data_IF_150856269379
#
_entry.id   IF_150856269379
#
_cell.length_a   1.000
_cell.length_b   1.000
_cell.length_c   1.000
_cell.angle_alpha   90.00
_cell.angle_beta   90.00
_cell.angle_gamma   90.00
#
_symmetry.space_group_name_H-M   'P 1'
#
loop_
_entity.id
_entity.type
_entity.pdbx_description
1 polymer ?
#
# COMPACT_ATOMS: atom_id res chain seq x y z
N UNK A 1 -3.21 -11.85 -1.88
CA UNK A 1 -3.14 -13.73 -2.52
C UNK A 1 -1.09 -13.58 -2.82
N UNK A 2 -1.40 -14.99 -2.99
CA UNK A 2 -0.35 -15.74 -2.83
C UNK A 2 1.07 -15.11 -3.67
N UNK A 3 0.95 -14.44 -4.51
CA UNK A 3 2.03 -13.88 -5.26
C UNK A 3 2.27 -12.20 -5.01
N UNK A 4 1.94 -11.76 -3.96
CA UNK A 4 1.82 -10.48 -3.15
C UNK A 4 3.05 -10.22 -2.66
N UNK A 5 4.01 -9.58 -2.44
CA UNK A 5 5.24 -9.90 -1.44
C UNK A 5 5.00 -8.88 -0.49
N UNK A 6 4.55 -7.83 -0.52
CA UNK A 6 4.12 -7.11 0.94
C UNK A 6 2.93 -6.02 0.53
N UNK A 7 2.18 -6.09 1.78
CA UNK A 7 0.75 -5.18 1.69
C UNK A 7 0.84 -4.39 2.87
N UNK A 8 1.29 -3.28 2.39
CA UNK A 8 1.03 -1.90 3.94
C UNK A 8 -0.17 -1.04 3.82
N UNK A 9 -0.65 -0.99 5.32
CA UNK A 9 -1.31 0.43 5.49
C UNK A 9 -0.64 1.16 6.21
N UNK A 10 -0.60 2.43 5.87
CA UNK A 10 -0.07 3.70 6.38
C UNK A 10 -0.71 4.76 6.89
N UNK A 11 -1.35 5.11 8.04
CA UNK A 11 -2.06 6.03 8.41
C UNK A 11 -1.78 7.26 7.83
N UNK A 12 -3.02 8.23 7.85
CA UNK A 12 -1.52 9.70 6.96
C UNK A 12 -1.79 10.55 8.23
N UNK A 13 -2.30 10.26 9.52
CA UNK A 13 -2.38 11.27 10.96
C UNK A 13 -2.55 9.75 11.77
N UNK A 14 -1.73 10.26 13.42
CA UNK A 14 -2.13 9.49 14.24
C UNK A 14 -3.89 9.78 15.01
N UNK A 15 -4.39 10.81 14.27
CA UNK A 15 -5.90 10.73 14.61
C UNK A 15 -6.84 9.91 14.01
N UNK A 16 -6.27 9.73 12.27
CA UNK A 16 -6.65 8.86 11.63
C UNK A 16 -6.65 7.44 11.97
N UNK A 17 -5.46 6.96 12.82
CA UNK A 17 -4.82 5.79 13.22
C UNK A 17 -5.88 5.70 14.12
N UNK A 18 -5.70 6.36 15.30
CA UNK A 18 -6.68 6.34 16.39
C UNK A 18 -7.91 5.60 16.47
N UNK A 19 -8.87 7.00 15.16
CA UNK A 19 -10.03 6.61 15.17
C UNK A 19 -10.11 4.68 13.98
N UNK A 20 -9.04 4.90 13.20
CA UNK A 20 -9.61 3.49 12.63
C UNK A 20 -9.16 2.16 13.30
N UNK A 21 -8.45 2.58 14.21
CA UNK A 21 -8.02 1.04 15.78
C UNK A 21 -9.16 1.12 16.13
N UNK A 22 -9.86 2.43 16.55
CA UNK A 22 -11.37 2.32 17.10
C UNK A 22 -12.39 1.20 16.75
N UNK A 23 -12.67 1.52 15.45
CA UNK A 23 -13.33 0.91 14.33
C UNK A 23 -12.91 0.06 14.11
N UNK A 24 -11.73 -0.60 14.16
CA UNK A 24 -10.88 -2.02 14.80
C UNK A 24 -10.76 -2.62 12.70
N UNK A 25 -10.38 -1.58 12.32
CA UNK A 25 -9.78 -2.02 10.84
C UNK A 25 -8.78 -2.40 10.54
N UNK A 26 -7.89 -1.77 11.96
CA UNK A 26 -6.52 -2.46 11.94
C UNK A 26 -6.63 -4.06 12.09
N UNK A 27 -7.10 -4.68 13.11
CA UNK A 27 -7.77 -5.57 12.90
C UNK A 27 -7.96 -6.20 11.69
N UNK A 28 -8.79 -5.69 10.85
CA UNK A 28 -8.67 -6.86 9.38
C UNK A 28 -7.84 -6.39 8.29
N UNK A 29 -7.09 -5.67 8.61
CA UNK A 29 -5.95 -5.23 7.74
C UNK A 29 -4.89 -6.58 8.08
N UNK A 30 -4.65 -6.45 9.49
CA UNK A 30 -3.54 -7.80 9.98
C UNK A 30 -4.00 -8.57 9.78
N UNK A 31 -5.16 -9.29 10.01
CA UNK A 31 -5.90 -10.74 9.55
C UNK A 31 -5.43 -10.96 8.29
N UNK A 32 -5.46 -10.20 7.94
CA UNK A 32 -5.75 -9.86 6.08
C UNK A 32 -4.04 -9.96 5.96
N UNK A 33 -3.05 -9.80 6.71
CA UNK A 33 -1.71 -10.25 5.83
C UNK A 33 -1.19 -8.99 5.62
N UNK A 34 -1.73 -7.30 5.91
CA UNK A 34 -1.07 -6.25 5.70
C UNK A 34 -0.23 -6.14 7.05
N UNK A 35 0.76 -5.42 6.76
CA UNK A 35 1.24 -5.01 7.93
C UNK A 35 1.10 -3.49 8.30
N UNK A 36 0.40 -3.12 9.75
CA UNK A 36 -0.07 -2.08 10.11
C UNK A 36 1.09 -0.84 10.42
N UNK A 37 1.23 0.21 9.83
CA UNK A 37 2.46 0.92 10.31
C UNK A 37 2.14 2.04 10.89
N UNK A 38 2.98 2.63 11.61
CA UNK A 38 2.56 4.08 12.44
C UNK A 38 2.55 5.00 11.67
N UNK A 39 2.05 6.30 11.50
CA UNK A 39 1.48 7.29 10.68
C UNK A 39 3.04 8.14 10.22
N UNK A 40 2.46 8.06 8.67
CA UNK A 40 3.76 8.59 7.88
C UNK A 40 3.66 8.60 6.13
N UNK A 41 4.73 9.24 5.64
CA UNK A 41 4.80 8.75 4.32
C UNK A 41 4.95 7.89 3.72
N UNK A 42 5.51 6.94 4.43
CA UNK A 42 6.12 5.37 4.24
C UNK A 42 6.86 5.93 2.54
N UNK A 43 6.62 4.71 1.55
CA UNK A 43 7.68 4.67 0.55
C UNK A 43 7.27 5.87 -0.66
N UNK A 44 7.21 7.02 0.16
CA UNK A 44 7.03 8.31 -0.37
C UNK A 44 8.30 9.36 -1.09
N UNK A 45 9.46 9.13 -0.83
CA UNK A 45 10.68 9.27 -1.39
C UNK A 45 11.88 7.96 -1.34
N UNK A 46 11.50 6.77 -0.77
CA UNK A 46 12.41 5.98 -0.74
C UNK A 46 13.77 6.40 0.09
N UNK A 47 13.78 6.89 1.16
CA UNK A 47 14.30 6.92 2.25
C UNK A 47 14.69 6.62 3.55
N UNK A 48 13.47 5.44 3.59
CA UNK A 48 13.39 4.64 5.04
C UNK A 48 13.79 3.17 4.19
N UNK A 49 13.21 2.38 4.94
CA UNK A 49 13.04 0.71 4.46
C UNK A 49 12.24 0.66 3.93
N UNK A 50 10.99 1.37 3.36
CA UNK A 50 9.75 0.68 2.87
C UNK A 50 9.99 1.74 1.68
N UNK A 51 10.93 1.19 0.26
CA UNK A 51 11.30 1.16 -0.68
C UNK A 51 10.98 -0.08 -1.35
N UNK A 52 10.49 -0.08 -2.83
CA UNK A 52 10.88 -0.92 -4.33
C UNK A 52 12.74 -1.41 -4.31
N UNK A 53 12.21 -2.37 -5.03
CA UNK A 53 13.84 -3.04 -5.47
C UNK A 53 13.57 -2.65 -7.04
N UNK A 54 14.56 -3.74 -7.84
CA UNK A 54 14.84 -3.22 -9.04
C UNK A 54 13.95 -4.99 -9.51
N UNK A 55 12.71 -4.34 -10.37
CA UNK A 55 12.03 -5.03 -11.15
C UNK A 55 10.24 -5.18 -10.48
N UNK A 56 10.28 -4.92 -8.91
CA UNK A 56 9.23 -4.92 -8.49
C UNK A 56 8.36 -3.81 -9.13
N UNK A 57 6.80 -4.24 -8.57
CA UNK A 57 6.24 -3.46 -9.09
C UNK A 57 5.10 -3.46 -7.73
N UNK A 58 4.60 -2.21 -7.46
CA UNK A 58 3.49 -1.66 -6.58
C UNK A 58 2.19 -0.86 -6.91
N UNK A 59 1.24 -1.12 -6.84
CA UNK A 59 -0.10 -1.00 -6.57
C UNK A 59 0.10 0.34 -5.12
N UNK A 60 0.45 1.71 -5.70
CA UNK A 60 0.50 2.71 -4.40
C UNK A 60 -0.90 3.83 -4.89
N UNK A 61 -1.52 3.86 -3.32
CA UNK A 61 -2.26 5.32 -3.29
C UNK A 61 -1.42 6.42 -3.12
N UNK A 62 -0.64 6.40 -3.14
CA UNK A 62 0.31 7.90 -3.16
C UNK A 62 0.06 8.83 -4.37
N UNK A 63 0.94 9.83 -4.60
CA UNK A 63 0.38 10.72 -5.59
C UNK A 63 1.65 11.25 -6.55
N UNK A 64 2.42 10.36 -6.77
CA UNK A 64 4.10 10.25 -7.82
C UNK A 64 4.50 9.23 -8.00
N UNK A 65 4.57 8.96 -9.50
CA UNK A 65 5.17 7.62 -9.42
C UNK A 65 6.11 8.05 -10.56
N UNK A 66 7.32 8.80 -10.71
CA UNK A 66 8.14 9.34 -11.77
C UNK A 66 9.21 8.05 -11.13
N UNK A 67 9.94 7.97 -12.46
CA UNK A 67 11.49 6.94 -12.25
C UNK A 67 11.98 7.28 -11.05
N UNK A 68 12.23 6.15 -9.87
CA UNK A 68 13.30 6.12 -8.85
C UNK A 68 12.34 6.65 -7.54
N UNK A 69 10.92 7.02 -7.98
CA UNK A 69 10.52 8.08 -6.58
C UNK A 69 10.50 7.07 -5.41
N UNK A 70 9.81 5.76 -5.67
CA UNK A 70 9.79 4.73 -4.58
C UNK A 70 10.88 3.79 -4.56
N UNK A 71 11.40 3.78 -5.72
CA UNK A 71 13.01 3.08 -5.37
C UNK A 71 13.74 2.65 -6.76
N UNK A 72 14.94 2.90 -6.97
CA UNK A 72 15.75 2.14 -8.32
C UNK A 72 15.09 1.18 -9.15
N UNK A 73 15.25 1.68 -10.43
CA UNK A 73 14.06 0.24 -11.37
C UNK A 73 13.20 -0.22 -10.30
N UNK A 74 12.08 0.03 -9.63
CA UNK A 74 10.68 -0.07 -9.26
C UNK A 74 10.03 0.63 -10.32
N UNK A 75 8.55 0.01 -10.22
CA UNK A 75 7.86 0.69 -11.12
C UNK A 75 6.93 1.02 -9.99
N UNK A 76 5.78 2.08 -9.90
CA UNK A 76 4.46 2.48 -9.13
C UNK A 76 3.38 3.04 -9.91
N UNK A 77 2.37 2.15 -9.50
CA UNK A 77 1.12 2.62 -10.37
C UNK A 77 0.26 3.17 -9.24
N UNK A 78 -0.59 4.44 -9.72
CA UNK A 78 -1.17 5.07 -8.76
C UNK A 78 -2.61 4.88 -8.92
N UNK A 79 -3.24 4.04 -7.97
CA UNK A 79 -4.77 3.48 -7.92
C UNK A 79 -5.54 4.20 -6.80
N UNK A 80 -6.60 4.32 -6.58
CA UNK A 80 -7.57 4.80 -5.80
C UNK A 80 -7.12 3.42 -4.73
N UNK A 81 -7.63 3.83 -3.50
CA UNK A 81 -7.50 3.10 -2.53
C UNK A 81 -8.76 1.54 -2.79
N UNK A 82 -9.72 1.91 -3.22
CA UNK A 82 -10.13 0.51 -4.03
C UNK A 82 -9.78 -0.33 -4.81
N UNK A 83 -9.45 0.16 -5.40
CA UNK A 83 -8.48 -0.64 -6.68
C UNK A 83 -7.32 -1.15 -5.95
N UNK A 84 -6.63 -0.28 -4.41
CA UNK A 84 -5.07 -0.68 -4.41
C UNK A 84 -5.62 -2.38 -3.44
N UNK A 85 -6.71 -2.08 -2.56
CA UNK A 85 -7.59 -3.34 -1.57
C UNK A 85 -7.98 -4.47 -2.93
N UNK A 86 -8.50 -4.04 -3.93
CA UNK A 86 -8.84 -5.24 -4.56
C UNK A 86 -7.36 -5.85 -5.25
N UNK A 87 -6.70 -5.80 -5.90
CA UNK A 87 -5.44 -5.79 -6.07
C UNK A 87 -4.72 -6.63 -5.03
N UNK A 88 -4.59 -6.43 -4.03
CA UNK A 88 -4.21 -7.24 -2.88
C UNK A 88 -4.39 -8.37 -2.65
N UNK A 89 -6.09 -8.06 -3.11
CA UNK A 89 -6.84 -9.52 -2.78
C UNK A 89 -6.93 -10.69 -3.99
N UNK A 90 -6.63 -9.96 -4.93
CA UNK A 90 -6.94 -10.78 -6.28
C UNK A 90 -5.45 -10.74 -7.14
N UNK A 91 -4.21 -10.31 -6.57
CA UNK A 91 -3.12 -10.39 -7.15
C UNK A 91 -2.47 -9.73 -8.39
N UNK A 92 -3.47 -8.89 -8.98
CA UNK A 92 -3.70 -8.21 -10.03
C UNK A 92 -3.95 -7.14 -10.54
N UNK A 93 -3.92 -5.79 -11.29
CA UNK A 93 -5.05 -5.07 -11.59
C UNK A 93 -6.28 -5.62 -11.80
N UNK A 94 -7.08 -5.38 -11.72
CA UNK A 94 -8.72 -5.96 -11.52
C UNK A 94 -9.91 -4.79 -11.58
N UNK A 95 -10.57 -4.93 -12.53
CA UNK A 95 -12.18 -4.31 -12.98
C UNK A 95 -12.53 -3.98 -11.01
N UNK A 96 -12.86 -3.09 -10.65
CA UNK A 96 -12.87 -3.09 -8.90
C UNK A 96 -14.85 -2.90 -8.94
N UNK A 97 -15.17 -2.69 -9.79
CA UNK A 97 -17.02 -3.13 -10.37
C UNK A 97 -17.25 -4.61 -10.14
N UNK A 98 -16.25 -5.26 -10.71
CA UNK A 98 -16.46 -6.57 -11.14
C UNK A 98 -15.89 -7.71 -9.43
N UNK A 99 -15.95 -6.53 -8.37
CA UNK A 99 -15.80 -7.49 -7.23
C UNK A 99 -16.71 -7.35 -6.26
#
# INVERSE_FOLDING_TARGET
AANIKQALVVPGSGLVKKQAEQEGLDQVFVAAGFEWREPGCSMCLAMNDDRLTAGERCASTSNRNFEGRQGPGGRTHLVSPAMAAAAAVTGRFTDVRAL
#
